data_IF_137536799594
#
_entry.id   IF_137536799594
#
_cell.length_a   1.000
_cell.length_b   1.000
_cell.length_c   1.000
_cell.angle_alpha   90.00
_cell.angle_beta   90.00
_cell.angle_gamma   90.00
#
_symmetry.space_group_name_H-M   'P 1'
#
loop_
_entity.id
_entity.type
_entity.pdbx_description
1 polymer ?
#
# COMPACT_ATOMS: atom_id res chain seq x y z
N UNK A 1 -9.95 14.53 -6.56
CA UNK A 1 -10.47 12.81 -7.32
C UNK A 1 -10.72 12.03 -6.48
N UNK A 2 -11.78 11.73 -6.71
CA UNK A 2 -12.56 10.33 -5.62
C UNK A 2 -11.82 8.93 -5.25
N UNK A 3 -11.00 8.98 -4.56
CA UNK A 3 -10.04 7.84 -4.86
C UNK A 3 -11.12 6.88 -3.61
N UNK A 4 -11.04 5.16 -3.45
CA UNK A 4 -11.97 4.49 -2.79
C UNK A 4 -10.30 3.72 -2.02
N UNK A 5 -10.12 3.29 -0.79
CA UNK A 5 -8.82 1.96 -0.62
C UNK A 5 -9.76 1.04 0.24
N UNK A 6 -8.81 0.24 -0.36
CA UNK A 6 -9.26 -1.23 -0.22
C UNK A 6 -9.11 -2.10 0.88
N UNK A 7 -8.85 -3.01 1.60
CA UNK A 7 -7.48 -3.65 2.51
C UNK A 7 -7.93 -5.47 1.56
N UNK A 8 -6.81 -5.96 1.53
CA UNK A 8 -7.26 -7.23 0.96
C UNK A 8 -6.04 -8.11 1.86
N UNK A 9 -6.51 -8.96 2.20
CA UNK A 9 -6.09 -10.76 2.84
C UNK A 9 -5.43 -11.28 1.77
N UNK A 10 -5.81 -11.10 1.05
CA UNK A 10 -5.73 -12.65 -0.29
C UNK A 10 -5.50 -12.01 -1.17
N UNK A 11 -5.23 -12.63 -2.44
CA UNK A 11 -5.22 -12.36 -3.98
C UNK A 11 -6.01 -13.16 -5.12
N UNK A 12 -7.01 -13.54 -4.57
CA UNK A 12 -7.90 -14.83 -5.03
C UNK A 12 -8.57 -14.24 -6.12
N UNK A 13 -8.69 -12.85 -6.25
CA UNK A 13 -9.13 -12.66 -7.53
C UNK A 13 -8.38 -12.05 -8.47
N UNK A 14 -8.34 -13.12 -9.45
CA UNK A 14 -7.60 -12.70 -10.63
C UNK A 14 -7.29 -11.47 -11.31
N UNK A 15 -8.67 -10.57 -11.46
CA UNK A 15 -8.54 -9.43 -12.19
C UNK A 15 -7.81 -8.76 -11.15
N UNK A 16 -8.16 -8.31 -9.98
CA UNK A 16 -7.04 -7.31 -9.05
C UNK A 16 -5.62 -7.83 -9.24
N UNK A 17 -5.27 -9.26 -9.10
CA UNK A 17 -3.90 -9.96 -9.29
C UNK A 17 -2.99 -9.14 -10.77
N UNK A 18 -3.77 -9.45 -11.91
CA UNK A 18 -3.24 -8.94 -13.09
C UNK A 18 -3.25 -7.39 -13.16
N UNK A 19 -4.08 -6.50 -12.38
CA UNK A 19 -3.89 -5.18 -12.16
C UNK A 19 -2.76 -4.58 -11.14
N UNK A 20 -3.30 -4.99 -10.36
CA UNK A 20 -1.12 -5.32 -9.10
C UNK A 20 -0.25 -5.34 -10.05
N UNK A 21 -0.21 -5.96 -11.10
CA UNK A 21 0.72 -6.64 -11.88
C UNK A 21 1.80 -5.71 -12.43
N UNK A 22 0.44 -5.70 -12.96
CA UNK A 22 0.28 -4.16 -14.06
C UNK A 22 1.21 -2.81 -13.12
N UNK A 23 0.64 -2.76 -12.46
CA UNK A 23 1.16 -1.31 -11.29
C UNK A 23 2.46 -1.31 -10.79
N UNK A 24 2.65 -2.85 -10.92
CA UNK A 24 3.94 -2.88 -9.96
C UNK A 24 4.83 -2.94 -11.22
N UNK A 25 4.86 -3.62 -12.85
CA UNK A 25 5.85 -3.13 -13.56
C UNK A 25 5.89 -1.49 -14.18
N UNK A 26 5.50 -0.75 -13.33
CA UNK A 26 5.54 0.55 -13.72
C UNK A 26 6.54 1.45 -12.65
N UNK A 27 7.11 0.12 -11.56
CA UNK A 27 7.99 0.71 -11.09
C UNK A 27 9.48 0.32 -11.28
N UNK A 28 10.37 0.94 -11.64
CA UNK A 28 11.76 -0.12 -11.63
C UNK A 28 12.34 -0.21 -10.38
N UNK A 29 11.83 -0.21 -9.16
CA UNK A 29 12.14 -0.17 -8.25
C UNK A 29 11.22 -2.16 -7.71
N UNK A 30 10.47 -2.27 -7.89
CA UNK A 30 10.38 -3.27 -7.93
C UNK A 30 10.57 -4.77 -9.34
N UNK A 31 11.16 -4.31 -10.17
CA UNK A 31 11.48 -5.37 -11.09
C UNK A 31 10.85 -5.59 -12.20
N UNK A 32 10.37 -6.59 -11.81
CA UNK A 32 9.05 -7.59 -12.48
C UNK A 32 7.56 -7.60 -11.78
N UNK A 33 7.28 -7.08 -12.08
CA UNK A 33 5.66 -7.31 -11.68
C UNK A 33 5.38 -8.33 -10.94
N UNK A 34 5.19 -9.74 -11.93
CA UNK A 34 5.32 -11.31 -11.20
C UNK A 34 5.86 -11.64 -10.60
N UNK A 35 7.13 -11.24 -10.12
CA UNK A 35 7.99 -11.55 -9.10
C UNK A 35 7.53 -10.58 -7.79
N UNK A 36 7.35 -9.49 -7.97
CA UNK A 36 6.28 -8.53 -6.75
C UNK A 36 4.94 -9.31 -5.85
N UNK A 37 4.41 -9.80 -7.54
CA UNK A 37 2.79 -10.25 -6.79
C UNK A 37 3.21 -11.63 -6.04
N UNK A 38 4.56 -12.50 -6.86
CA UNK A 38 4.77 -13.67 -5.88
C UNK A 38 5.26 -13.47 -4.50
N UNK A 39 6.22 -12.00 -4.01
CA UNK A 39 6.45 -11.80 -2.81
C UNK A 39 5.51 -11.23 -1.94
N UNK A 40 4.39 -11.10 -2.64
CA UNK A 40 2.88 -10.19 -1.99
C UNK A 40 2.27 -11.34 -1.28
N UNK A 41 2.08 -12.32 -2.20
CA UNK A 41 1.40 -13.69 -1.88
C UNK A 41 2.20 -14.37 -0.65
N UNK A 42 3.00 -14.52 -0.41
CA UNK A 42 4.04 -15.08 0.34
C UNK A 42 3.50 -14.15 1.94
N UNK A 43 3.95 -12.68 1.61
CA UNK A 43 3.98 -11.84 2.65
C UNK A 43 2.14 -12.06 3.35
N UNK A 44 1.41 -12.27 2.59
CA UNK A 44 0.22 -11.76 2.39
C UNK A 44 -0.57 -13.51 3.48
N UNK A 45 0.47 -14.15 3.80
CA UNK A 45 0.30 -15.46 4.23
C UNK A 45 0.48 -15.50 5.33
N UNK A 46 1.19 -14.66 5.89
CA UNK A 46 1.94 -14.01 6.94
C UNK A 46 1.08 -12.92 8.10
N UNK A 47 1.76 -11.96 7.67
CA UNK A 47 1.35 -10.61 8.85
C UNK A 47 1.10 -9.11 7.70
N UNK A 48 0.92 -9.73 6.39
CA UNK A 48 0.50 -8.63 5.67
C UNK A 48 -0.71 -8.14 5.25
N UNK A 49 -1.28 -6.82 5.19
CA UNK A 49 -2.46 -6.47 4.36
C UNK A 49 -1.64 -5.38 3.39
N UNK A 50 -2.26 -5.59 2.21
CA UNK A 50 -2.50 -4.91 0.82
C UNK A 50 -3.65 -3.94 0.94
N UNK A 51 -3.26 -2.70 0.94
CA UNK A 51 -4.53 -1.51 0.64
C UNK A 51 -3.92 -1.05 -0.59
N UNK A 52 -5.13 -0.79 -1.31
CA UNK A 52 -5.47 -0.31 -2.62
C UNK A 52 -5.70 1.24 -3.11
N UNK A 53 -5.58 1.91 -3.83
CA UNK A 53 -6.04 3.29 -4.23
C UNK A 53 -6.54 2.82 -5.34
N UNK A 54 -7.88 2.66 -5.40
CA UNK A 54 -8.98 2.44 -6.97
C UNK A 54 -9.71 3.80 -7.39
N UNK A 55 -9.63 4.06 -8.82
CA UNK A 55 -10.28 5.38 -9.39
C UNK A 55 -10.89 4.53 -10.40
N UNK A 56 -12.07 4.76 -10.84
CA UNK A 56 -13.39 4.16 -11.88
C UNK A 56 -12.62 2.40 -11.89
N UNK A 57 -12.77 2.16 -10.90
CA UNK A 57 -12.70 0.30 -10.74
C UNK A 57 -11.13 -0.16 -10.96
N UNK A 58 -10.16 0.92 -11.09
CA UNK A 58 -9.36 0.56 -11.66
C UNK A 58 -7.75 1.15 -10.18
N UNK A 59 -7.43 0.16 -10.36
CA UNK A 59 -6.07 0.17 -9.20
C UNK A 59 -4.84 0.81 -9.89
N UNK A 60 -5.11 2.10 -8.90
CA UNK A 60 -3.73 2.93 -9.47
C UNK A 60 -2.66 3.35 -8.19
N UNK A 61 -3.17 2.92 -7.49
CA UNK A 61 -1.40 2.36 -5.92
C UNK A 61 -1.87 1.21 -5.04
N UNK A 62 -0.69 1.15 -4.67
CA UNK A 62 -1.07 0.23 -3.66
C UNK A 62 0.14 0.49 -2.64
N UNK A 63 -0.12 -0.24 -1.43
CA UNK A 63 1.10 -0.11 -0.61
C UNK A 63 0.50 -0.98 0.67
N UNK A 64 1.81 -1.78 1.18
CA UNK A 64 1.75 -2.82 2.02
C UNK A 64 2.01 -2.82 3.53
N UNK A 65 1.13 -3.32 4.16
CA UNK A 65 1.27 -2.95 6.07
C UNK A 65 1.85 -4.16 6.66
N UNK A 66 2.93 -4.00 7.17
CA UNK A 66 3.41 -5.50 7.89
C UNK A 66 3.31 -5.46 9.00
N UNK A 67 3.44 -6.60 9.66
CA UNK A 67 3.69 -6.74 11.17
C UNK A 67 2.48 -7.15 12.06
N UNK A 68 2.87 -7.28 13.33
CA UNK A 68 2.02 -7.82 14.79
C UNK A 68 1.94 -6.95 15.16
N UNK A 69 0.99 -6.73 16.05
CA UNK A 69 0.95 -6.17 17.34
C UNK A 69 0.36 -4.34 17.05
N UNK A 70 0.99 -4.10 18.34
CA UNK A 70 0.72 -2.42 17.98
C UNK A 70 1.33 -1.29 17.19
N UNK A 71 2.71 -2.14 16.55
CA UNK A 71 3.98 -1.62 15.95
C UNK A 71 3.53 -2.19 14.12
N UNK A 72 3.75 -1.59 13.36
CA UNK A 72 3.19 -1.79 11.93
C UNK A 72 4.36 -1.21 10.68
N UNK A 73 4.57 -1.87 9.66
CA UNK A 73 5.53 -0.77 8.86
C UNK A 73 4.47 -1.10 7.55
N UNK A 74 4.95 0.51 7.10
CA UNK A 74 4.53 0.53 5.88
C UNK A 74 5.08 1.08 4.84
N UNK A 75 5.73 -0.29 3.91
CA UNK A 75 6.34 -0.16 2.99
C UNK A 75 6.02 -0.96 1.59
N UNK A 76 6.79 -1.19 0.39
CA UNK A 76 6.47 -1.36 -1.07
C UNK A 76 5.17 -0.24 -1.31
N UNK A 77 5.28 0.77 -1.23
CA UNK A 77 4.11 1.73 -1.99
C UNK A 77 4.54 2.18 -3.53
N UNK A 78 3.35 2.01 -4.38
CA UNK A 78 3.54 1.83 -5.81
C UNK A 78 2.04 3.07 -5.82
N UNK A 79 2.63 3.87 -7.12
CA UNK A 79 1.65 5.03 -7.61
C UNK A 79 1.71 4.62 -9.17
N UNK A 80 0.41 4.73 -9.58
CA UNK A 80 0.59 4.68 -11.20
C UNK A 80 1.23 6.10 -11.40
N UNK A 81 2.37 6.09 -12.59
CA UNK A 81 3.01 7.12 -13.27
C UNK A 81 1.70 8.23 -13.85
N UNK A 82 0.67 7.95 -14.35
CA UNK A 82 -0.15 8.95 -15.19
C UNK A 82 -1.00 9.61 -13.86
N UNK A 83 -0.79 8.80 -12.51
CA UNK A 83 -1.49 9.18 -11.37
C UNK A 83 -0.75 10.17 -10.27
N UNK A 84 0.56 10.24 -10.53
CA UNK A 84 1.09 10.87 -9.36
C UNK A 84 1.35 12.09 -8.99
N UNK A 85 1.74 13.31 -8.13
CA UNK A 85 1.53 14.42 -7.57
C UNK A 85 0.23 14.76 -7.58
N UNK A 86 -1.09 13.73 -7.32
CA UNK A 86 -2.51 13.92 -6.93
C UNK A 86 -2.95 13.72 -6.13
N UNK A 87 -1.65 13.31 -4.76
CA UNK A 87 -1.94 13.01 -3.45
C UNK A 87 -2.57 11.33 -3.23
N UNK A 88 -2.42 11.01 -4.24
CA UNK A 88 -2.74 9.01 -4.32
C UNK A 88 -1.78 8.43 -2.87
N UNK A 89 -0.80 8.85 -3.13
CA UNK A 89 0.33 8.03 -2.15
C UNK A 89 -0.53 8.31 -0.74
N UNK A 90 -0.28 9.93 -0.40
CA UNK A 90 -0.88 10.56 1.18
C UNK A 90 -2.44 9.70 1.75
N UNK A 91 -2.89 9.49 0.46
CA UNK A 91 -4.22 8.89 0.62
C UNK A 91 -4.51 7.95 0.93
N UNK A 92 -3.50 6.91 0.19
CA UNK A 92 -3.29 5.60 0.90
C UNK A 92 -2.30 5.67 2.38
N UNK A 93 -1.41 6.51 2.64
CA UNK A 93 -1.09 6.10 3.92
C UNK A 93 -2.04 6.50 5.10
N UNK A 94 -2.52 7.67 4.31
CA UNK A 94 -3.58 8.41 5.64
C UNK A 94 -4.87 6.90 6.12
N UNK A 95 -5.29 6.10 5.23
CA UNK A 95 -6.21 5.45 4.96
C UNK A 95 -6.02 4.15 5.84
N UNK A 96 -4.85 3.80 5.08
CA UNK A 96 -3.67 2.34 5.63
C UNK A 96 -4.38 2.67 7.54
N UNK A 97 -3.20 3.75 7.63
CA UNK A 97 -3.38 4.04 9.07
C UNK A 97 -4.31 3.57 9.59
N UNK A 98 -5.92 4.48 9.57
CA UNK A 98 -7.01 4.89 9.82
C UNK A 98 -7.49 3.56 10.17
N UNK A 99 -7.44 2.67 9.08
CA UNK A 99 -8.15 1.34 9.47
C UNK A 99 -7.14 0.81 9.94
N UNK A 100 -6.10 0.75 10.06
CA UNK A 100 -5.03 -0.19 11.32
C UNK A 100 -4.84 0.06 12.69
N UNK A 101 -5.31 1.68 12.63
CA UNK A 101 -5.92 2.25 14.23
C UNK A 101 -7.13 1.24 14.53
N UNK A 102 -7.75 1.62 13.83
CA UNK A 102 -9.45 0.99 14.23
C UNK A 102 -9.20 -0.85 14.84
N UNK A 103 -7.79 -1.25 14.32
CA UNK A 103 -7.40 -2.64 14.75
C UNK A 103 -6.36 -2.88 16.10
N UNK A 104 -6.12 -1.33 16.43
CA UNK A 104 -4.86 -1.65 17.58
C UNK A 104 -3.86 -1.01 17.65
N UNK A 105 -3.64 -0.72 16.62
CA UNK A 105 -2.26 -0.38 15.79
C UNK A 105 -2.08 0.77 16.30
N UNK A 106 -1.00 1.44 16.95
CA UNK A 106 -0.85 2.59 17.24
C UNK A 106 1.13 3.40 16.62
N UNK A 107 1.84 2.62 16.12
CA UNK A 107 2.67 2.86 15.76
C UNK A 107 3.06 2.38 14.26
N UNK A 108 3.65 3.30 13.34
CA UNK A 108 4.04 3.06 12.17
C UNK A 108 5.10 3.29 11.56
N UNK A 109 6.01 2.66 11.14
CA UNK A 109 7.19 2.75 10.73
C UNK A 109 7.68 2.99 9.14
N UNK A 110 8.45 3.58 8.73
CA UNK A 110 8.46 3.87 7.37
C UNK A 110 9.34 2.79 6.76
N UNK A 111 8.68 2.20 5.41
CA UNK A 111 9.65 1.80 4.82
C UNK A 111 10.54 2.17 3.58
N UNK A 112 10.40 3.49 3.89
CA UNK A 112 11.12 4.10 2.53
C UNK A 112 10.78 5.81 3.07
N UNK A 113 11.34 6.45 2.29
CA UNK A 113 11.68 7.67 2.03
C UNK A 113 10.44 8.83 1.82
N UNK A 114 9.34 8.27 0.83
CA UNK A 114 8.17 8.48 0.50
C UNK A 114 7.23 7.97 1.01
N UNK A 115 7.10 7.17 1.95
CA UNK A 115 6.43 7.06 3.13
C UNK A 115 6.56 7.56 4.41
N UNK A 116 7.74 7.80 4.47
CA UNK A 116 8.36 8.72 5.84
C UNK A 116 7.60 9.94 5.31
N UNK A 117 7.77 10.78 4.66
CA UNK A 117 7.16 11.91 4.10
C UNK A 117 5.64 12.26 4.14
N UNK A 118 5.35 11.13 3.28
CA UNK A 118 3.50 11.03 3.90
C UNK A 118 2.89 10.87 5.39
N UNK A 119 3.93 10.26 6.47
CA UNK A 119 3.35 10.07 7.52
C UNK A 119 3.59 11.34 8.15
N UNK A 120 4.48 12.07 8.11
CA UNK A 120 4.85 12.97 8.71
C UNK A 120 4.32 14.49 8.14
N UNK A 121 3.39 14.30 7.27
CA UNK A 121 2.82 15.38 6.24
C UNK A 121 1.33 14.97 6.99
N UNK A 122 1.00 13.69 7.41
CA UNK A 122 -0.64 13.55 7.98
C UNK A 122 -0.16 13.82 10.10
N UNK A 123 0.80 13.91 10.20
CA UNK A 123 1.00 13.85 11.57
C UNK A 123 0.84 12.58 12.59
N UNK A 124 1.37 11.28 11.83
CA UNK A 124 1.75 9.78 12.33
C UNK A 124 2.64 9.78 12.13
N UNK A 125 4.11 10.54 12.00
CA UNK A 125 5.51 9.95 12.29
C UNK A 125 5.66 9.78 13.75
N UNK A 126 6.50 8.56 13.86
CA UNK A 126 6.62 8.29 15.31
C UNK A 126 8.21 8.85 15.63
N UNK A 127 8.34 9.32 16.37
CA UNK A 127 9.56 10.17 16.76
C UNK A 127 10.23 9.42 17.91
#
# INVERSE_FOLDING_TARGET
MPITVHAYSSLDNSEIRDQLERLYDTSPEFGDGHVAIEQLEQDLQQYTTLYTAEFNTKIIGAIWCSGQGESKVLEYIVVHPANRGRGVAERLVEEACRIEESKGVKIFEPGCGAIHRCLAHIGKLHS
#
